data_IF_935722467956
#
_entry.id   IF_935722467956
#
_cell.length_a   1.000
_cell.length_b   1.000
_cell.length_c   1.000
_cell.angle_alpha   90.00
_cell.angle_beta   90.00
_cell.angle_gamma   90.00
#
_symmetry.space_group_name_H-M   'P 1'
#
loop_
_entity.id
_entity.type
_entity.pdbx_description
1 polymer ?
#
# COMPACT_ATOMS: atom_id res chain seq x y z
N UNK A 1 9.28 -16.58 2.69
CA UNK A 1 8.88 -16.26 4.38
C UNK A 1 8.23 -14.87 3.77
N UNK A 2 7.26 -15.36 4.84
CA UNK A 2 5.90 -13.97 4.72
C UNK A 2 6.69 -12.90 5.32
N UNK A 3 6.42 -11.59 4.36
CA UNK A 3 6.96 -10.35 5.10
C UNK A 3 6.21 -10.03 6.50
N UNK A 4 6.83 -9.76 7.74
CA UNK A 4 6.11 -9.50 8.91
C UNK A 4 4.81 -8.40 8.56
N UNK A 5 3.72 -8.52 9.12
CA UNK A 5 2.25 -8.10 8.93
C UNK A 5 2.73 -6.51 8.76
N UNK A 6 3.37 -6.03 9.83
CA UNK A 6 3.62 -4.51 9.57
C UNK A 6 4.55 -3.80 8.87
N UNK A 7 5.46 -4.82 8.17
CA UNK A 7 6.04 -4.45 7.01
C UNK A 7 4.92 -4.45 5.64
N UNK A 8 4.10 -5.51 5.61
CA UNK A 8 2.86 -5.43 4.32
C UNK A 8 2.42 -4.23 4.43
N UNK A 9 1.57 -3.73 6.06
CA UNK A 9 1.05 -2.73 6.34
C UNK A 9 1.46 -1.20 6.25
N UNK A 10 2.99 -1.15 6.41
CA UNK A 10 3.71 -0.01 5.42
C UNK A 10 3.45 0.13 4.89
N UNK A 11 3.77 -1.06 3.56
CA UNK A 11 4.13 -0.80 2.16
C UNK A 11 2.84 -0.24 1.56
N UNK A 12 1.87 -1.19 1.85
CA UNK A 12 0.49 -0.70 1.47
C UNK A 12 -0.03 0.78 1.53
N UNK A 13 0.60 1.04 2.74
CA UNK A 13 0.33 2.70 3.67
C UNK A 13 0.80 3.84 2.87
N UNK A 14 2.42 3.45 2.79
CA UNK A 14 3.01 4.07 2.05
C UNK A 14 2.85 4.47 0.20
N UNK A 15 2.57 3.17 -0.16
CA UNK A 15 2.21 3.36 -1.74
C UNK A 15 0.65 4.30 -1.68
N UNK A 16 -0.17 3.63 -0.72
CA UNK A 16 -1.18 4.94 -1.26
C UNK A 16 -1.04 6.49 -1.11
N UNK A 17 -0.49 6.51 -0.14
CA UNK A 17 0.09 8.07 0.06
C UNK A 17 1.35 8.41 -1.01
N UNK A 18 2.00 7.65 -1.78
CA UNK A 18 2.58 8.11 -2.66
C UNK A 18 1.60 8.08 -4.11
N UNK A 19 0.69 7.63 -4.08
CA UNK A 19 -0.77 7.73 -5.46
C UNK A 19 -1.45 9.09 -5.15
N UNK A 20 -1.57 9.27 -3.86
CA UNK A 20 -2.47 10.44 -3.26
C UNK A 20 -2.37 11.87 -4.24
N UNK A 21 -3.56 11.97 -4.94
CA UNK A 21 -3.63 13.39 -5.73
C UNK A 21 -3.47 12.71 -7.56
N UNK A 22 -2.92 11.59 -7.73
CA UNK A 22 -2.58 11.29 -8.73
C UNK A 22 -4.22 10.63 -9.42
N UNK A 23 -4.52 10.97 -11.02
CA UNK A 23 -4.85 10.52 -11.31
C UNK A 23 -5.11 8.92 -11.94
N UNK A 24 -6.58 8.11 -11.69
CA UNK A 24 -6.54 6.76 -12.23
C UNK A 24 -5.64 6.19 -13.30
N UNK A 25 -5.51 6.71 -14.53
CA UNK A 25 -4.58 6.75 -15.32
C UNK A 25 -3.41 6.44 -15.17
N UNK A 26 -2.89 6.98 -14.56
CA UNK A 26 -1.18 7.25 -13.98
C UNK A 26 -0.41 6.07 -13.01
N UNK A 27 -1.91 5.92 -12.02
CA UNK A 27 -1.56 5.45 -10.27
C UNK A 27 -0.89 3.74 -10.77
N UNK A 28 -1.26 3.31 -11.55
CA UNK A 28 -0.33 1.79 -11.91
C UNK A 28 0.59 1.76 -12.04
N UNK A 29 1.02 2.96 -13.42
CA UNK A 29 2.35 3.27 -13.96
C UNK A 29 3.28 3.41 -12.33
N UNK A 30 2.97 4.81 -11.81
CA UNK A 30 3.42 5.76 -10.75
C UNK A 30 3.64 4.37 -9.51
N UNK A 31 2.95 3.50 -9.38
CA UNK A 31 2.66 2.30 -8.22
C UNK A 31 4.11 1.44 -9.00
N UNK A 32 4.10 1.06 -10.23
CA UNK A 32 4.88 0.01 -10.12
C UNK A 32 6.30 0.40 -10.56
N UNK A 33 6.72 2.16 -10.49
CA UNK A 33 8.16 2.31 -10.75
C UNK A 33 8.21 2.59 -9.16
N UNK A 34 7.41 3.39 -8.25
CA UNK A 34 7.35 3.65 -6.83
C UNK A 34 8.11 1.96 -6.12
N UNK A 35 7.52 0.74 -6.42
CA UNK A 35 7.72 -0.36 -5.89
C UNK A 35 9.08 -1.01 -6.09
N UNK A 36 9.40 -0.95 -7.66
CA UNK A 36 10.76 -1.46 -7.61
C UNK A 36 11.92 -0.37 -7.36
N UNK A 37 11.69 0.72 -7.13
CA UNK A 37 12.84 1.68 -6.84
C UNK A 37 13.05 0.91 -5.01
N UNK A 38 12.03 0.42 -4.63
CA UNK A 38 11.86 -0.03 -2.74
C UNK A 38 12.15 -1.12 -2.63
N UNK A 39 12.69 -1.03 -1.34
CA UNK A 39 12.90 -2.71 -0.82
C UNK A 39 12.12 -3.41 -0.26
N UNK A 40 10.45 -3.32 -0.48
CA UNK A 40 9.41 -3.47 -0.50
C UNK A 40 9.65 -4.94 -1.92
N UNK A 41 9.95 -4.50 -2.81
CA UNK A 41 9.79 -5.53 -3.94
C UNK A 41 10.30 -6.26 -3.53
N UNK A 42 11.44 -6.52 -2.41
CA UNK A 42 12.33 -7.84 -2.95
C UNK A 42 11.15 -8.84 -1.36
N UNK A 43 9.98 -8.52 -0.89
CA UNK A 43 9.47 -8.89 0.18
C UNK A 43 7.82 -9.32 0.05
N UNK A 44 7.69 -8.00 -1.20
CA UNK A 44 5.98 -7.89 -1.35
C UNK A 44 5.91 -7.83 -2.51
N UNK A 45 4.79 -8.63 -3.27
CA UNK A 45 4.70 -8.75 -4.57
C UNK A 45 3.88 -7.52 -4.88
N UNK A 46 4.26 -6.58 -5.88
CA UNK A 46 3.36 -5.61 -6.48
C UNK A 46 2.01 -5.67 -6.07
N UNK A 47 1.50 -7.09 -7.15
CA UNK A 47 0.00 -7.50 -7.08
C UNK A 47 -0.71 -7.99 -5.97
N UNK A 48 -0.06 -7.99 -4.70
CA UNK A 48 -0.56 -7.97 -3.45
C UNK A 48 -0.91 -5.82 -3.05
N UNK A 49 -0.03 -5.09 -3.23
CA UNK A 49 -0.61 -3.74 -2.66
C UNK A 49 -1.53 -3.35 -3.48
N UNK A 50 -1.33 -4.04 -5.03
CA UNK A 50 -2.77 -3.36 -5.95
C UNK A 50 -4.18 -3.63 -5.52
N UNK A 51 -4.10 -4.96 -5.38
CA UNK A 51 -5.11 -5.24 -4.52
C UNK A 51 -5.99 -4.98 -3.32
N UNK A 52 -4.93 -4.21 -2.40
CA UNK A 52 -5.28 -3.78 -1.35
C UNK A 52 -5.61 -2.31 -1.81
N UNK A 53 -4.97 -1.57 -2.49
CA UNK A 53 -5.27 -0.15 -3.07
C UNK A 53 -6.75 -0.48 -3.78
N UNK A 54 -7.12 -1.30 -4.65
CA UNK A 54 -8.07 -1.39 -5.45
C UNK A 54 -9.51 -1.27 -4.35
N UNK A 55 -9.56 -1.59 -3.10
CA UNK A 55 -10.80 -1.22 -2.33
C UNK A 55 -10.06 -0.28 -1.27
N UNK A 56 -9.40 0.60 -1.72
CA UNK A 56 -9.32 1.47 -0.27
C UNK A 56 -10.35 3.12 -0.88
N UNK A 57 -11.32 2.69 0.56
CA UNK A 57 -12.12 4.22 0.69
C UNK A 57 -11.17 5.61 0.18
N UNK A 58 -12.45 6.21 -0.17
CA UNK A 58 -11.83 7.70 0.09
C UNK A 58 -12.07 8.41 1.31
N UNK A 59 -11.11 9.80 1.38
CA UNK A 59 -10.86 10.37 2.72
C UNK A 59 -9.47 9.14 3.53
N UNK A 60 -9.68 9.39 4.63
CA UNK A 60 -8.43 9.26 5.69
C UNK A 60 -8.80 7.66 6.02
N UNK A 61 -7.46 6.90 5.72
CA UNK A 61 -7.98 5.71 5.84
C UNK A 61 -6.50 5.15 5.91
N UNK A 62 -5.94 3.89 6.76
CA UNK A 62 -4.23 3.38 6.76
C UNK A 62 -5.03 1.51 6.70
N UNK A 63 -3.99 1.20 5.77
CA UNK A 63 -4.74 -0.52 6.00
C UNK A 63 -3.24 -0.93 7.37
N UNK A 64 -4.22 -1.83 7.84
CA UNK A 64 -3.49 -2.63 9.21
C UNK A 64 -4.00 -4.14 9.38
N UNK A 65 -3.16 -5.50 9.53
CA UNK A 65 -3.24 -6.19 9.99
C UNK A 65 -2.86 -7.31 8.97
N UNK A 66 -1.84 -6.52 8.42
CA UNK A 66 -1.09 -7.85 7.56
C UNK A 66 -1.54 -7.78 5.96
N UNK A 67 -1.14 -9.35 5.20
CA UNK A 67 -1.56 -9.50 3.65
C UNK A 67 -3.24 -9.94 4.01
N UNK A 68 -4.07 -10.20 4.67
CA UNK A 68 -5.41 -10.22 5.15
C UNK A 68 -6.28 -9.37 6.55
N UNK A 69 -4.95 -8.48 6.18
CA UNK A 69 -5.74 -6.92 7.03
C UNK A 69 -7.02 -6.32 5.90
N UNK A 70 -7.18 -5.08 6.73
CA UNK A 70 -8.03 -4.07 6.10
C UNK A 70 -8.02 -2.86 6.25
N UNK A 71 -8.69 -1.87 5.84
CA UNK A 71 -8.86 -0.18 5.52
C UNK A 71 -9.30 0.06 6.99
N UNK A 72 -8.94 0.87 7.74
CA UNK A 72 -8.94 1.21 8.90
C UNK A 72 -9.19 2.55 8.77
N UNK A 73 -10.06 3.84 9.37
CA UNK A 73 -10.30 4.24 9.02
C UNK A 73 -9.24 5.39 10.21
N UNK A 74 -8.68 6.88 9.69
CA UNK A 74 -7.87 7.67 10.19
C UNK A 74 -6.32 7.32 10.01
N UNK A 75 -5.36 8.02 10.93
CA UNK A 75 -4.32 7.88 10.63
C UNK A 75 -3.39 6.21 10.81
N UNK A 76 -2.04 5.85 10.31
CA UNK A 76 -1.78 4.61 10.82
C UNK A 76 -1.02 4.91 12.39
N UNK A 77 -1.46 4.60 13.40
CA UNK A 77 -0.51 4.77 14.89
C UNK A 77 1.18 5.04 14.44
N UNK A 78 1.60 4.46 13.35
CA UNK A 78 3.09 4.34 13.19
C UNK A 78 3.73 4.49 12.33
N UNK A 79 5.07 5.19 12.06
CA UNK A 79 5.14 5.59 10.44
C UNK A 79 6.37 5.07 9.80
#
# INVERSE_FOLDING_TARGET
MSAPDALFDLAVNRAANTLRGLPPSGQAAALAAWHARTRFARRIALAEVERCLASKPPGEWHWSGGPGGGWRVGKAAFP
#
